data_IF_473005386616
#
_entry.id   IF_473005386616
#
_cell.length_a   1.000
_cell.length_b   1.000
_cell.length_c   1.000
_cell.angle_alpha   90.00
_cell.angle_beta   90.00
_cell.angle_gamma   90.00
#
_symmetry.space_group_name_H-M   'P 1'
#
loop_
_entity.id
_entity.type
_entity.pdbx_description
1 polymer ?
#
# COMPACT_ATOMS: atom_id res chain seq x y z
N UNK A 1 -18.96 6.70 -4.54
CA UNK A 1 -18.10 7.92 -4.10
C UNK A 1 -17.09 8.70 -4.01
N UNK A 2 -16.34 9.46 -4.80
CA UNK A 2 -15.22 9.61 -5.54
C UNK A 2 -14.72 10.89 -3.90
N UNK A 3 -13.55 9.85 -3.52
CA UNK A 3 -12.34 9.65 -2.22
C UNK A 3 -11.94 11.37 -2.60
N UNK A 4 -12.36 12.59 -1.94
CA UNK A 4 -11.90 13.85 -2.29
C UNK A 4 -9.90 13.58 -2.32
N UNK A 5 -9.65 13.21 -1.27
CA UNK A 5 -7.90 12.72 -1.22
C UNK A 5 -7.25 13.02 -2.93
N UNK A 6 -7.89 11.11 -3.39
CA UNK A 6 -7.50 10.69 -4.82
C UNK A 6 -7.58 11.83 -5.90
N UNK A 7 -8.94 12.08 -5.83
CA UNK A 7 -9.29 13.20 -7.33
C UNK A 7 -8.05 13.94 -6.88
N UNK A 8 -7.16 15.12 -5.27
CA UNK A 8 -6.85 16.04 -5.55
C UNK A 8 -5.27 15.26 -6.22
N UNK A 9 -5.06 13.97 -5.39
CA UNK A 9 -4.04 13.75 -6.63
C UNK A 9 -3.69 13.81 -7.48
N UNK A 10 -5.01 13.14 -8.48
CA UNK A 10 -4.87 13.11 -9.89
C UNK A 10 -4.88 14.48 -10.39
N UNK A 11 -5.01 16.13 -10.02
CA UNK A 11 -4.33 17.25 -10.24
C UNK A 11 -3.15 17.52 -10.28
N UNK A 12 -2.66 16.85 -8.76
CA UNK A 12 -1.91 17.66 -8.51
C UNK A 12 0.05 17.08 -8.58
N UNK A 13 -0.66 15.54 -8.68
CA UNK A 13 0.49 14.30 -8.47
C UNK A 13 0.34 13.46 -9.28
N UNK A 14 -0.68 13.10 -10.38
CA UNK A 14 -0.95 12.26 -10.96
C UNK A 14 0.15 10.98 -11.24
N UNK A 15 -0.18 9.91 -11.46
CA UNK A 15 0.60 8.57 -10.90
C UNK A 15 -0.27 7.65 -11.81
N UNK A 16 1.36 7.16 -12.82
CA UNK A 16 0.63 6.44 -14.29
C UNK A 16 1.78 4.91 -13.58
N UNK A 17 1.27 4.05 -14.83
CA UNK A 17 2.08 2.75 -14.76
C UNK A 17 3.56 3.26 -15.13
N UNK A 18 3.94 2.12 -14.05
CA UNK A 18 5.54 2.27 -13.74
C UNK A 18 5.93 3.39 -12.99
N UNK A 19 5.29 4.16 -12.41
CA UNK A 19 5.60 5.44 -11.47
C UNK A 19 6.07 4.92 -10.74
N UNK A 20 7.44 5.99 -10.49
CA UNK A 20 8.14 5.78 -8.67
C UNK A 20 7.58 7.35 -8.07
N UNK A 21 6.90 7.35 -7.11
CA UNK A 21 6.08 8.35 -6.14
C UNK A 21 6.96 8.01 -4.71
N UNK A 22 6.77 8.57 -4.19
CA UNK A 22 7.24 9.50 -2.49
C UNK A 22 5.98 9.89 -1.98
N UNK A 23 5.20 9.67 -0.98
CA UNK A 23 4.34 10.00 0.05
C UNK A 23 5.57 10.85 0.84
N UNK A 24 5.12 12.15 1.52
CA UNK A 24 5.48 12.64 2.43
C UNK A 24 4.78 13.31 3.11
N UNK A 25 4.82 12.69 4.97
CA UNK A 25 3.80 12.68 5.48
C UNK A 25 4.54 12.82 6.85
N UNK A 26 4.00 13.95 7.85
CA UNK A 26 4.43 13.89 9.19
C UNK A 26 3.56 12.42 10.14
N UNK A 27 3.65 12.16 11.43
CA UNK A 27 3.13 11.54 11.72
C UNK A 27 1.39 11.75 12.57
N UNK A 28 0.95 10.52 12.17
CA UNK A 28 -0.86 11.23 11.96
C UNK A 28 -1.48 11.81 11.18
N UNK A 29 -0.95 12.08 10.23
CA UNK A 29 -1.95 12.77 9.04
C UNK A 29 -2.39 12.31 7.88
N UNK A 30 -2.83 11.14 8.48
CA UNK A 30 -3.32 9.99 7.76
C UNK A 30 -3.22 9.53 6.70
N UNK A 31 -1.56 9.27 6.41
CA UNK A 31 -0.90 8.02 5.69
C UNK A 31 -1.68 6.82 4.76
N UNK A 32 -1.83 6.53 6.13
CA UNK A 32 -2.47 4.68 5.64
C UNK A 32 -3.96 4.86 5.42
N UNK A 33 -4.74 5.91 5.78
CA UNK A 33 -6.36 6.47 5.18
C UNK A 33 -6.28 6.31 3.84
N UNK A 34 -4.83 7.53 3.05
CA UNK A 34 -4.76 8.15 1.84
C UNK A 34 -4.15 6.52 1.14
N UNK A 35 -2.96 6.18 1.59
CA UNK A 35 -2.80 4.50 1.29
C UNK A 35 -4.17 3.54 0.76
N UNK A 36 -4.87 3.13 1.86
CA UNK A 36 -5.81 2.35 1.55
C UNK A 36 -6.51 3.19 0.36
N UNK A 37 -7.46 4.27 0.33
CA UNK A 37 -7.86 4.81 -0.83
C UNK A 37 -7.78 4.63 -1.94
N UNK A 38 -5.96 5.21 -2.19
CA UNK A 38 -5.28 4.79 -3.05
C UNK A 38 -5.57 3.44 -4.16
N UNK A 39 -5.22 2.65 -2.91
CA UNK A 39 -5.27 0.52 -3.24
C UNK A 39 -6.53 0.26 -4.09
N UNK A 40 -7.71 1.10 -3.23
CA UNK A 40 -9.23 0.89 -3.63
C UNK A 40 -9.60 1.61 -5.13
N UNK A 41 -9.19 2.13 -4.83
CA UNK A 41 -9.22 3.19 -6.82
C UNK A 41 -8.34 2.70 -7.23
N UNK A 42 -7.02 1.84 -7.68
CA UNK A 42 -6.42 1.61 -8.35
C UNK A 42 -7.38 -0.62 -8.75
N UNK A 43 -7.51 -1.07 -7.82
CA UNK A 43 -8.27 -2.33 -8.12
C UNK A 43 -9.71 -1.99 -8.56
N UNK A 44 -10.40 -0.70 -7.85
CA UNK A 44 -11.67 -0.34 -9.09
C UNK A 44 -11.46 0.10 -9.97
N UNK A 45 -10.67 0.66 -10.80
CA UNK A 45 -10.75 1.64 -11.86
C UNK A 45 -9.65 0.80 -12.96
N UNK A 46 -8.57 -0.25 -12.48
CA UNK A 46 -7.75 -1.00 -13.50
C UNK A 46 -7.76 -2.87 -13.35
N UNK A 47 -8.58 -3.19 -13.52
CA UNK A 47 -9.30 -5.00 -13.49
C UNK A 47 -8.36 -5.62 -13.40
N UNK A 48 -6.82 -5.05 -14.52
CA UNK A 48 -5.78 -5.87 -14.54
C UNK A 48 -5.27 -5.99 -13.63
N UNK A 49 -4.86 -4.85 -13.28
CA UNK A 49 -3.61 -4.67 -11.71
C UNK A 49 -3.88 -5.38 -10.87
N UNK A 50 -2.55 -6.02 -10.26
CA UNK A 50 -2.60 -6.60 -9.29
C UNK A 50 -1.71 -5.79 -8.10
N UNK A 51 -2.41 -5.70 -6.67
CA UNK A 51 -1.71 -4.65 -6.39
C UNK A 51 -1.43 -5.63 -4.83
N UNK A 52 0.21 -4.82 -4.88
CA UNK A 52 0.58 -5.35 -3.04
C UNK A 52 0.68 -4.03 -2.54
N UNK A 53 0.90 -4.60 -1.04
CA UNK A 53 0.90 -3.71 -0.03
C UNK A 53 2.02 -4.62 1.10
N UNK A 54 3.26 -3.38 1.28
CA UNK A 54 4.08 -4.39 1.91
C UNK A 54 3.76 -3.24 3.22
N UNK A 55 3.74 -3.55 4.38
CA UNK A 55 3.89 -3.75 5.53
C UNK A 55 5.24 -3.55 6.43
N UNK A 56 6.09 -2.72 6.69
CA UNK A 56 7.29 -3.13 7.38
C UNK A 56 7.63 -2.23 8.77
N UNK A 57 7.50 -2.97 9.66
CA UNK A 57 8.03 -1.66 11.25
C UNK A 57 6.68 -1.50 11.70
N UNK A 58 5.34 -1.62 11.32
CA UNK A 58 4.23 -0.86 11.28
C UNK A 58 3.91 -1.60 13.10
N UNK A 59 2.68 -0.99 13.03
CA UNK A 59 1.92 -1.91 14.15
C UNK A 59 0.84 -2.93 14.22
N UNK A 60 0.66 -3.84 14.82
CA UNK A 60 -0.27 -5.37 14.30
C UNK A 60 -1.43 -4.91 13.91
N UNK A 61 -1.85 -3.99 14.75
CA UNK A 61 -3.77 -3.36 14.56
C UNK A 61 -3.56 -2.46 13.21
N UNK A 62 -2.64 -1.93 13.04
CA UNK A 62 -2.76 -1.07 11.56
C UNK A 62 -2.69 -1.76 10.35
N UNK A 63 -1.86 -3.12 9.92
CA UNK A 63 -1.54 -4.39 9.34
C UNK A 63 -2.62 -4.96 9.31
N UNK A 64 -3.71 -5.04 10.80
CA UNK A 64 -5.03 -6.01 10.58
C UNK A 64 -5.92 -5.10 9.53
N UNK A 65 -6.03 -3.61 10.46
CA UNK A 65 -6.99 -2.82 9.50
C UNK A 65 -6.78 -2.84 8.19
N UNK A 66 -5.35 -2.40 7.65
CA UNK A 66 -4.75 -2.80 6.54
C UNK A 66 -6.05 -3.86 5.48
N UNK A 67 -5.53 -5.39 5.80
CA UNK A 67 -5.50 -6.69 5.43
C UNK A 67 -7.56 -6.40 5.19
N UNK A 68 -8.19 -5.79 5.85
CA UNK A 68 -9.98 -6.04 6.30
C UNK A 68 -9.84 -4.50 5.43
N UNK A 69 -9.31 -3.76 4.86
CA UNK A 69 -9.72 -2.59 4.29
C UNK A 69 -9.76 -2.96 2.70
N UNK A 70 -8.39 -3.25 2.40
CA UNK A 70 -7.90 -3.97 0.82
C UNK A 70 -7.63 -5.34 0.72
N UNK A 71 -7.78 -6.46 1.22
CA UNK A 71 -6.95 -7.40 1.35
C UNK A 71 -8.35 -8.11 0.15
N UNK A 72 -8.03 -8.86 -0.79
CA UNK A 72 -9.21 -9.46 -1.47
C UNK A 72 -7.67 -10.21 -2.59
N UNK A 73 -8.96 -11.08 -3.71
CA UNK A 73 -8.22 -11.91 -4.85
C UNK A 73 -7.16 -11.19 -4.99
N UNK A 74 -6.95 -9.70 -5.30
CA UNK A 74 -6.64 -8.87 -6.51
C UNK A 74 -5.17 -8.03 -5.40
N UNK A 75 -5.27 -8.10 -4.21
CA UNK A 75 -4.72 -7.37 -3.49
C UNK A 75 -3.83 -8.01 -2.22
N UNK A 76 -2.54 -8.41 -1.87
CA UNK A 76 -1.81 -8.65 -1.41
C UNK A 76 -1.86 -7.76 -0.28
N UNK A 77 -1.69 -8.38 0.93
CA UNK A 77 -1.29 -7.58 2.39
C UNK A 77 0.08 -8.36 2.83
N UNK A 78 1.18 -7.71 2.37
CA UNK A 78 2.32 -8.61 3.21
C UNK A 78 2.87 -7.84 4.35
N UNK A 79 3.54 -8.58 5.18
CA UNK A 79 3.98 -7.61 7.17
C UNK A 79 4.85 -8.09 7.34
N UNK A 80 6.05 -7.35 7.80
CA UNK A 80 6.97 -7.53 8.90
C UNK A 80 6.31 -6.49 10.34
N UNK A 81 5.95 -7.10 11.33
CA UNK A 81 5.88 -5.95 12.32
C UNK A 81 6.46 -5.42 13.10
N UNK A 82 6.71 -4.67 13.50
CA UNK A 82 7.38 -4.12 14.69
C UNK A 82 8.25 -4.86 15.77
N UNK A 83 7.94 -6.30 15.86
CA UNK A 83 8.31 -7.19 16.95
C UNK A 83 9.14 -7.71 16.29
N UNK A 84 9.06 -8.10 14.64
CA UNK A 84 10.39 -8.97 14.13
C UNK A 84 11.48 -8.41 14.09
N UNK A 85 12.45 -9.28 13.49
CA UNK A 85 13.87 -8.73 13.64
C UNK A 85 14.38 -7.95 12.68
N UNK A 86 15.17 -7.21 11.87
CA UNK A 86 15.41 -6.41 10.75
C UNK A 86 15.98 -7.37 9.89
N UNK A 87 16.40 -8.81 9.91
CA UNK A 87 16.75 -9.78 9.31
C UNK A 87 15.19 -10.10 8.90
N UNK A 88 14.35 -9.90 9.35
CA UNK A 88 12.77 -10.43 8.54
C UNK A 88 11.85 -9.58 8.03
N UNK A 89 12.55 -8.22 8.40
CA UNK A 89 12.30 -6.96 7.32
C UNK A 89 12.89 -7.18 5.88
N UNK A 90 13.94 -7.52 5.67
CA UNK A 90 14.76 -7.37 4.79
C UNK A 90 14.17 -8.55 4.14
N UNK A 91 14.34 -9.46 4.44
CA UNK A 91 13.98 -11.17 3.96
C UNK A 91 12.33 -10.77 3.19
N UNK A 92 11.03 -10.40 4.03
CA UNK A 92 10.21 -10.51 3.57
C UNK A 92 10.11 -9.34 2.13
N UNK A 93 10.52 -8.04 2.25
CA UNK A 93 10.48 -6.83 1.45
C UNK A 93 10.99 -7.39 0.31
N UNK A 94 12.30 -8.36 0.10
CA UNK A 94 13.20 -9.26 -0.85
C UNK A 94 12.33 -10.03 -1.50
N UNK A 95 11.53 -11.08 -0.51
CA UNK A 95 10.41 -12.01 -1.22
C UNK A 95 9.19 -11.34 -2.22
N UNK A 96 8.77 -9.58 -1.49
CA UNK A 96 7.88 -9.28 -2.31
C UNK A 96 8.11 -8.33 -3.39
N UNK A 97 9.48 -8.24 -3.56
CA UNK A 97 10.11 -7.46 -4.89
C UNK A 97 10.09 -8.36 -5.91
N UNK A 98 10.77 -9.61 -5.38
CA UNK A 98 11.16 -10.23 -6.65
C UNK A 98 9.75 -11.40 -7.09
N UNK A 99 8.82 -11.62 -6.62
CA UNK A 99 7.58 -11.47 -6.63
C UNK A 99 6.98 -10.81 -7.96
N UNK A 100 6.70 -9.08 -7.19
CA UNK A 100 6.31 -8.49 -7.98
C UNK A 100 7.23 -8.49 -9.66
N UNK A 101 8.27 -8.78 -9.68
CA UNK A 101 8.84 -8.88 -10.93
C UNK A 101 8.18 -9.81 -12.33
N UNK A 102 7.78 -11.32 -11.69
CA UNK A 102 7.33 -11.77 -12.36
C UNK A 102 5.82 -12.26 -12.60
#
# INVERSE_FOLDING_TARGET
AGNLSTRIVDLIAPVGMGQRGLIVSPPRAGKTIMLQEMAKCVLGSHPDAYVFILLIDERPEEVTDMERQVGGDRCEVVSSTFDEPPSRHIQVSEMVIEKAKR
#
